data_IF_731767121372
#
_entry.id   IF_731767121372
#
_cell.length_a   1.000
_cell.length_b   1.000
_cell.length_c   1.000
_cell.angle_alpha   90.00
_cell.angle_beta   90.00
_cell.angle_gamma   90.00
#
_symmetry.space_group_name_H-M   'P 1'
#
loop_
_entity.id
_entity.type
_entity.pdbx_description
1 polymer ?
#
# COMPACT_ATOMS: atom_id res chain seq x y z
N UNK A 1 0.86 7.83 14.36
CA UNK A 1 0.98 8.06 13.03
C UNK A 1 0.07 8.34 12.73
N UNK A 2 0.00 9.69 11.30
CA UNK A 2 -1.06 10.07 10.66
C UNK A 2 -1.01 9.18 9.14
N UNK A 3 -2.31 8.44 9.45
CA UNK A 3 -2.98 7.31 8.22
C UNK A 3 -3.54 8.10 7.46
N UNK A 4 -4.06 9.02 7.25
CA UNK A 4 -4.97 9.89 6.42
C UNK A 4 -4.75 9.34 4.84
N UNK A 5 -3.24 9.96 4.37
CA UNK A 5 -2.88 9.34 3.40
C UNK A 5 -3.30 8.25 2.60
N UNK A 6 -3.04 7.28 3.89
CA UNK A 6 -3.31 5.61 2.97
C UNK A 6 -4.64 4.94 3.70
N UNK A 7 -5.37 5.74 4.19
CA UNK A 7 -6.46 5.72 4.15
C UNK A 7 -7.84 5.88 2.99
N UNK A 8 -7.13 6.48 2.31
CA UNK A 8 -7.93 7.72 1.13
C UNK A 8 -8.75 8.32 1.64
N UNK A 9 -8.89 8.57 2.96
CA UNK A 9 -9.96 9.60 3.83
C UNK A 9 -9.83 10.67 3.52
N UNK A 10 -8.63 11.70 2.77
CA UNK A 10 -8.11 12.57 2.90
C UNK A 10 -6.80 12.73 1.78
N UNK A 11 -6.81 13.42 0.51
CA UNK A 11 -5.78 13.29 -1.00
C UNK A 11 -4.59 14.20 0.29
N UNK A 12 -3.66 13.18 -0.02
CA UNK A 12 -2.14 14.02 0.70
C UNK A 12 -1.13 13.44 0.11
N UNK A 13 0.41 13.69 0.56
CA UNK A 13 1.59 12.79 0.25
C UNK A 13 1.65 12.31 1.42
N UNK A 14 1.79 12.59 2.80
CA UNK A 14 2.36 11.70 3.49
C UNK A 14 3.50 12.53 4.13
N UNK A 15 3.79 13.65 3.70
CA UNK A 15 4.95 14.02 4.11
C UNK A 15 6.23 13.67 3.15
N UNK A 16 5.95 12.96 2.09
CA UNK A 16 6.67 12.82 1.29
C UNK A 16 7.01 13.59 -0.42
N UNK A 17 8.56 13.79 -0.52
CA UNK A 17 8.10 14.55 -1.64
C UNK A 17 7.51 13.46 -2.76
N UNK A 18 7.02 14.41 -3.78
CA UNK A 18 6.04 13.42 -4.56
C UNK A 18 5.08 12.86 -4.25
N UNK A 19 4.65 12.52 -3.30
CA UNK A 19 4.18 11.44 -2.66
C UNK A 19 2.67 11.54 -2.97
N UNK A 20 2.35 12.22 -3.31
CA UNK A 20 0.58 12.15 -3.75
C UNK A 20 0.90 11.51 -5.52
N UNK A 21 1.57 12.07 -6.28
CA UNK A 21 1.88 11.61 -7.21
C UNK A 21 2.50 9.87 -7.39
N UNK A 22 3.23 9.49 -6.40
CA UNK A 22 3.56 7.78 -6.24
C UNK A 22 1.89 7.49 -5.83
N UNK A 23 1.58 7.94 -4.52
CA UNK A 23 0.15 7.09 -4.17
C UNK A 23 -0.87 6.91 -5.73
N UNK A 24 -0.95 8.23 -6.03
CA UNK A 24 -1.87 7.89 -7.51
C UNK A 24 -1.30 7.02 -8.64
N UNK A 25 -0.24 6.91 -8.69
CA UNK A 25 0.50 6.08 -9.72
C UNK A 25 0.29 4.59 -9.22
N UNK A 26 0.73 4.42 -7.86
CA UNK A 26 0.49 2.77 -7.23
C UNK A 26 -1.11 2.91 -7.54
N UNK A 27 -2.12 3.43 -6.79
CA UNK A 27 -3.47 3.33 -7.49
C UNK A 27 -3.61 3.04 -8.59
N UNK A 28 -3.22 3.24 -10.22
CA UNK A 28 -3.78 3.35 -11.14
C UNK A 28 -3.12 2.10 -11.46
N UNK A 29 -2.06 1.66 -10.92
CA UNK A 29 -1.19 0.25 -11.31
C UNK A 29 -1.59 -0.90 -10.39
N UNK A 30 -2.68 -0.54 -9.39
CA UNK A 30 -3.39 -1.85 -8.76
C UNK A 30 -4.66 -1.69 -9.73
N UNK A 31 -5.20 -0.69 -9.63
CA UNK A 31 -6.56 -0.74 -10.70
C UNK A 31 -6.48 -1.23 -12.05
N UNK A 32 -7.98 -1.18 -13.07
CA UNK A 32 -7.87 -1.76 -13.95
C UNK A 32 -8.55 -0.87 -15.51
N UNK A 33 -7.95 0.07 -15.00
CA UNK A 33 -8.33 1.48 -15.86
C UNK A 33 -7.02 1.59 -16.54
N UNK A 34 -6.86 1.34 -17.92
CA UNK A 34 -5.58 1.02 -18.72
C UNK A 34 -5.17 2.93 -18.89
N UNK A 35 -6.48 4.01 -19.19
CA UNK A 35 -6.15 5.25 -19.48
C UNK A 35 -5.92 5.83 -17.85
N UNK A 36 -6.38 5.66 -17.10
CA UNK A 36 -5.96 6.28 -15.95
C UNK A 36 -4.71 5.94 -15.95
N UNK A 37 -4.18 4.01 -16.07
CA UNK A 37 -2.59 4.08 -15.40
C UNK A 37 -1.82 4.48 -16.74
N UNK A 38 -2.08 5.11 -17.91
CA UNK A 38 -1.59 5.79 -18.80
C UNK A 38 -0.79 6.76 -18.29
N UNK A 39 -2.22 7.88 -18.03
CA UNK A 39 -2.08 9.08 -17.41
C UNK A 39 -0.97 9.64 -15.80
N UNK A 40 -1.30 8.29 -15.30
CA UNK A 40 -0.63 8.92 -14.02
C UNK A 40 1.16 8.25 -14.29
N UNK A 41 1.35 7.14 -14.87
CA UNK A 41 2.38 7.02 -15.35
C UNK A 41 3.17 8.12 -15.73
N UNK A 42 2.25 8.91 -17.01
CA UNK A 42 3.08 9.95 -17.50
C UNK A 42 3.83 11.13 -16.65
N UNK A 43 2.31 11.21 -15.51
CA UNK A 43 2.03 12.09 -14.30
C UNK A 43 3.59 12.20 -13.57
N UNK A 44 3.56 11.36 -13.18
CA UNK A 44 5.07 10.38 -12.07
C UNK A 44 6.32 10.43 -12.84
N UNK A 45 6.39 10.04 -13.90
CA UNK A 45 7.96 10.31 -14.81
C UNK A 45 8.30 11.81 -15.09
N UNK A 46 6.74 12.78 -15.21
CA UNK A 46 7.66 13.74 -15.10
C UNK A 46 8.19 14.78 -13.75
N UNK A 47 8.13 14.19 -12.87
CA UNK A 47 8.67 14.69 -11.37
C UNK A 47 9.83 14.01 -11.21
N UNK A 48 9.90 12.48 -11.73
CA UNK A 48 10.81 11.45 -10.97
C UNK A 48 12.40 11.55 -12.14
N UNK A 49 13.26 11.26 -11.57
CA UNK A 49 14.14 10.53 -12.58
C UNK A 49 13.80 9.24 -12.88
N UNK A 50 14.37 9.06 -14.25
CA UNK A 50 14.44 7.28 -14.61
C UNK A 50 14.61 6.32 -14.00
N UNK A 51 15.68 6.57 -13.34
CA UNK A 51 16.23 5.41 -11.97
C UNK A 51 14.89 5.01 -10.76
N UNK A 52 14.73 6.43 -10.51
CA UNK A 52 13.79 6.50 -9.54
C UNK A 52 12.16 5.82 -10.04
N UNK A 53 11.62 6.08 -11.41
CA UNK A 53 10.84 5.71 -11.70
C UNK A 53 10.48 3.82 -11.59
N UNK A 54 11.96 3.71 -12.28
CA UNK A 54 12.28 2.17 -12.24
C UNK A 54 12.05 1.78 -10.98
N UNK A 55 12.78 2.08 -9.86
CA UNK A 55 12.85 2.00 -8.23
C UNK A 55 11.18 1.53 -7.73
N UNK A 56 10.15 3.01 -8.36
CA UNK A 56 9.41 2.88 -7.73
C UNK A 56 8.32 1.69 -8.37
N UNK A 57 8.55 1.48 -9.59
CA UNK A 57 7.80 0.27 -10.11
C UNK A 57 8.21 -0.93 -9.30
N UNK A 58 9.47 -1.34 -9.24
CA UNK A 58 10.05 -2.41 -8.41
C UNK A 58 9.34 -2.51 -7.20
N UNK A 59 9.53 -1.57 -6.45
CA UNK A 59 8.82 -1.48 -5.03
C UNK A 59 7.06 -1.91 -5.29
N UNK A 60 6.00 -1.32 -5.81
CA UNK A 60 5.11 -1.71 -6.48
C UNK A 60 5.21 -2.86 -6.17
N UNK A 61 5.82 -3.77 -7.28
CA UNK A 61 5.77 -5.17 -7.92
C UNK A 61 5.85 -5.98 -7.00
N UNK A 62 6.82 -5.62 -5.70
CA UNK A 62 7.92 -6.28 -4.52
C UNK A 62 6.20 -6.49 -3.61
N UNK A 63 5.87 -5.32 -2.77
CA UNK A 63 4.68 -5.96 -2.43
C UNK A 63 3.82 -6.43 -2.73
N UNK A 64 3.47 -6.30 -3.96
CA UNK A 64 2.29 -6.92 -4.67
C UNK A 64 2.35 -8.53 -4.77
N UNK A 65 3.50 -9.07 -5.15
CA UNK A 65 4.01 -10.10 -5.05
C UNK A 65 4.30 -10.65 -3.43
N UNK A 66 4.75 -9.74 -2.23
CA UNK A 66 4.87 -10.17 -1.18
C UNK A 66 3.27 -10.57 -0.55
N UNK A 67 2.19 -9.88 -0.59
CA UNK A 67 1.24 -9.61 0.13
C UNK A 67 0.11 -10.87 -0.88
N UNK A 68 0.07 -11.34 -1.78
CA UNK A 68 -0.14 -12.46 -2.34
C UNK A 68 0.59 -13.37 -1.48
N UNK A 69 1.75 -13.97 -1.52
CA UNK A 69 2.31 -15.04 -1.17
C UNK A 69 1.72 -14.52 0.91
N UNK A 70 1.92 -14.28 1.38
CA UNK A 70 1.41 -13.87 2.67
C UNK A 70 -0.39 -14.67 2.85
N UNK A 71 -1.40 -13.91 1.75
CA UNK A 71 -2.07 -14.69 1.97
C UNK A 71 -2.59 -15.82 1.07
N UNK A 72 -1.79 -16.10 0.54
CA UNK A 72 -2.01 -17.64 -0.18
C UNK A 72 -1.38 -18.52 1.10
N UNK A 73 -0.84 -18.33 1.77
CA UNK A 73 0.31 -19.19 2.67
C UNK A 73 -0.32 -19.21 4.21
N UNK A 74 -1.10 -18.21 4.70
CA UNK A 74 -1.80 -17.91 5.51
C UNK A 74 -0.76 -17.50 6.95
N UNK A 75 -0.06 -16.96 6.19
CA UNK A 75 1.15 -16.02 7.36
C UNK A 75 0.04 -15.51 8.02
N UNK A 76 0.42 -15.76 9.56
CA UNK A 76 -0.12 -14.54 10.81
C UNK A 76 0.85 -13.68 10.77
N UNK A 77 -0.03 -12.26 11.35
CA UNK A 77 1.32 -11.81 12.19
C UNK A 77 1.82 -11.53 12.87
N UNK A 78 2.54 -10.93 13.42
CA UNK A 78 3.72 -11.90 14.15
C UNK A 78 3.31 -10.88 16.07
N UNK A 79 3.14 -11.97 16.79
CA UNK A 79 2.39 -11.73 18.07
C UNK A 79 2.84 -10.31 18.83
N UNK A 80 4.24 -9.92 19.31
CA UNK A 80 4.38 -8.89 19.43
C UNK A 80 3.16 -7.68 18.62
N UNK A 81 3.90 -7.67 17.43
CA UNK A 81 3.48 -6.71 16.40
C UNK A 81 1.44 -6.16 16.47
N UNK A 82 1.00 -7.58 17.08
CA UNK A 82 -0.25 -8.17 17.29
C UNK A 82 -0.91 -7.17 18.63
N UNK A 83 0.27 -7.45 19.34
CA UNK A 83 0.01 -6.59 21.00
C UNK A 83 0.09 -5.13 20.80
N UNK A 84 0.67 -4.88 19.62
CA UNK A 84 0.78 -3.05 20.17
C UNK A 84 0.25 -2.47 18.88
N UNK A 85 -0.20 -2.89 17.80
CA UNK A 85 -1.18 -2.69 16.42
C UNK A 85 -2.46 -2.38 16.70
N UNK A 86 -3.20 -2.28 17.58
CA UNK A 86 -4.29 -2.84 17.88
C UNK A 86 -5.21 -1.45 17.35
N UNK A 87 -5.05 -0.25 17.83
CA UNK A 87 -5.60 1.43 17.31
C UNK A 87 -5.33 1.21 15.68
N UNK A 88 -4.02 1.08 15.21
CA UNK A 88 -3.42 1.03 13.91
C UNK A 88 -4.19 -0.24 12.74
N UNK A 89 -4.94 -1.17 13.72
CA UNK A 89 -5.66 -2.39 12.65
C UNK A 89 -6.93 -1.63 12.35
N UNK A 90 -7.46 -1.04 14.01
CA UNK A 90 -8.91 -0.70 14.02
C UNK A 90 -8.98 0.67 12.59
N UNK A 91 -7.83 1.49 12.89
CA UNK A 91 -7.87 3.02 11.88
C UNK A 91 -7.72 2.38 10.47
N UNK A 92 -7.38 1.47 9.91
CA UNK A 92 -6.79 0.74 8.58
C UNK A 92 -8.39 -0.07 8.65
N UNK A 93 -9.17 0.09 9.31
CA UNK A 93 -10.33 -1.40 9.19
C UNK A 93 -9.77 -2.75 8.72
N UNK A 94 -8.11 -3.18 9.16
CA UNK A 94 -7.94 -4.00 8.40
C UNK A 94 -8.80 -5.56 8.68
N UNK A 95 -9.64 -5.43 10.15
CA UNK A 95 -11.02 -6.72 9.81
C UNK A 95 -11.96 -6.79 8.70
N UNK A 96 -12.16 -6.39 7.74
CA UNK A 96 -12.74 -6.17 6.85
C UNK A 96 -11.80 -7.27 5.66
N UNK A 97 -10.69 -7.24 5.87
CA UNK A 97 -10.03 -8.68 4.72
C UNK A 97 -10.31 -9.71 5.38
N UNK A 98 -10.66 -11.06 4.62
CA UNK A 98 -10.34 -12.10 4.90
C UNK A 98 -9.25 -12.78 5.66
N UNK A 99 -8.26 -12.28 5.16
CA UNK A 99 -6.56 -12.75 5.88
C UNK A 99 -6.61 -12.07 7.10
N UNK A 100 -7.04 -11.35 7.45
CA UNK A 100 -7.60 -11.09 9.17
C UNK A 100 -7.45 -12.33 9.65
N UNK A 101 -8.02 -13.40 9.36
CA UNK A 101 -8.53 -15.00 10.03
C UNK A 101 -7.32 -15.57 10.16
N UNK A 102 -6.19 -14.78 9.30
CA UNK A 102 -5.07 -16.12 9.35
C UNK A 102 -4.38 -15.50 10.30
N UNK A 103 -4.14 -14.49 11.55
CA UNK A 103 -4.13 -14.15 12.81
C UNK A 103 -5.02 -14.11 13.41
N UNK A 104 -5.87 -15.56 14.23
CA UNK A 104 -6.54 -15.62 15.07
C UNK A 104 -6.08 -15.99 16.24
N UNK A 105 -5.67 -14.82 16.89
CA UNK A 105 -5.77 -14.27 18.26
C UNK A 105 -4.19 -14.31 18.68
N UNK A 106 -3.03 -13.28 18.40
CA UNK A 106 -1.74 -13.52 19.32
C UNK A 106 -2.19 -13.70 20.79
N UNK A 107 -1.96 -15.41 21.21
CA UNK A 107 -2.89 -15.42 22.86
C UNK A 107 -2.19 -14.65 24.01
#
# INVERSE_FOLDING_TARGET
MDLTAVTGKVEGDAGVEHGARLIAFTDAVMGNDDDVLARERHAVRAVLSPEAFVDTCALIAAFNVVDRVADATGIPLDPMLYAVSGDIREELGLARFRSSANTPGAC
#
